data_IF_264419899212
#
_entry.id   IF_264419899212
#
_cell.length_a   1.000
_cell.length_b   1.000
_cell.length_c   1.000
_cell.angle_alpha   90.00
_cell.angle_beta   90.00
_cell.angle_gamma   90.00
#
_symmetry.space_group_name_H-M   'P 1'
#
loop_
_entity.id
_entity.type
_entity.pdbx_description
1 polymer ?
#
# COMPACT_ATOMS: atom_id res chain seq x y z
N UNK A 1 6.14 14.57 -43.86
CA UNK A 1 7.24 13.45 -43.10
C UNK A 1 7.18 14.47 -41.92
N UNK A 2 7.92 15.54 -41.61
CA UNK A 2 7.78 16.09 -40.26
C UNK A 2 6.18 16.49 -39.26
N UNK A 3 5.42 16.55 -39.97
CA UNK A 3 4.23 16.88 -39.50
C UNK A 3 4.18 15.32 -38.48
N UNK A 4 4.53 14.00 -39.35
CA UNK A 4 3.81 12.88 -38.74
C UNK A 4 4.76 12.18 -37.36
N UNK A 5 5.90 12.68 -37.48
CA UNK A 5 7.04 12.24 -36.71
C UNK A 5 6.31 13.52 -35.08
N UNK A 6 6.02 14.14 -35.38
CA UNK A 6 5.50 15.15 -34.05
C UNK A 6 4.49 14.84 -33.49
N UNK A 7 3.25 14.54 -34.40
CA UNK A 7 2.37 13.23 -33.88
C UNK A 7 2.33 12.36 -33.60
N UNK A 8 3.42 11.49 -33.34
CA UNK A 8 3.78 10.24 -33.46
C UNK A 8 4.65 10.35 -32.02
N UNK A 9 5.71 11.39 -31.64
CA UNK A 9 5.78 11.64 -30.74
C UNK A 9 4.72 12.40 -29.13
N UNK A 10 4.32 12.58 -29.97
CA UNK A 10 3.02 13.91 -29.17
C UNK A 10 2.14 12.49 -28.39
N UNK A 11 1.41 11.21 -28.96
CA UNK A 11 1.01 10.37 -28.56
C UNK A 11 1.82 9.19 -27.50
N UNK A 12 2.97 9.26 -27.98
CA UNK A 12 3.82 8.43 -27.02
C UNK A 12 3.60 9.24 -25.75
N UNK A 13 4.14 10.41 -25.74
CA UNK A 13 4.50 11.06 -24.42
C UNK A 13 2.51 11.20 -23.64
N UNK A 14 1.60 11.37 -24.32
CA UNK A 14 0.66 10.96 -23.66
C UNK A 14 0.08 9.77 -23.13
N UNK A 15 0.51 8.75 -23.57
CA UNK A 15 0.04 7.18 -23.00
C UNK A 15 1.21 7.36 -21.91
N UNK A 16 2.91 7.52 -21.66
CA UNK A 16 3.95 7.57 -20.79
C UNK A 16 2.68 8.16 -19.67
N UNK A 17 2.07 9.43 -19.62
CA UNK A 17 1.78 10.57 -18.74
C UNK A 17 0.44 9.76 -17.81
N UNK A 18 -0.39 8.96 -19.16
CA UNK A 18 -1.23 8.45 -18.40
C UNK A 18 -0.94 7.39 -17.47
N UNK A 19 -0.12 6.22 -18.35
CA UNK A 19 0.52 5.27 -17.16
C UNK A 19 1.18 5.86 -15.83
N UNK A 20 1.88 6.80 -15.92
CA UNK A 20 2.79 7.38 -14.77
C UNK A 20 1.58 7.95 -13.89
N UNK A 21 0.55 8.77 -14.48
CA UNK A 21 -0.72 8.88 -13.67
C UNK A 21 -1.77 7.67 -13.05
N UNK A 22 -1.78 6.49 -13.85
CA UNK A 22 -2.55 5.21 -12.95
C UNK A 22 -1.41 4.08 -12.06
N UNK A 23 -0.10 4.61 -12.31
CA UNK A 23 0.69 4.03 -11.57
C UNK A 23 0.90 5.16 -10.38
N UNK A 24 0.72 6.20 -10.14
CA UNK A 24 0.50 6.79 -8.78
C UNK A 24 -0.74 7.02 -8.15
N UNK A 25 -2.26 6.32 -8.48
CA UNK A 25 -3.46 6.31 -8.69
C UNK A 25 -2.94 4.67 -7.78
N UNK A 26 -2.40 3.83 -8.34
CA UNK A 26 -1.96 2.70 -7.62
C UNK A 26 -1.53 2.84 -6.47
N UNK A 27 -0.66 3.57 -6.13
CA UNK A 27 0.21 4.25 -4.84
C UNK A 27 -0.49 5.03 -3.96
N UNK A 28 -1.84 5.80 -3.97
CA UNK A 28 -2.81 6.81 -3.55
C UNK A 28 -3.45 5.55 -3.09
N UNK A 29 -3.95 4.49 -3.56
CA UNK A 29 -5.22 3.45 -3.52
C UNK A 29 -4.59 2.75 -2.47
N UNK A 30 -3.33 2.15 -2.69
CA UNK A 30 -2.37 1.74 -1.66
C UNK A 30 -2.14 1.63 -0.43
N UNK A 31 -1.99 3.54 -0.24
CA UNK A 31 -1.62 3.98 1.11
C UNK A 31 -2.97 4.70 1.32
N UNK A 32 -3.59 4.21 0.91
CA UNK A 32 -5.15 4.52 1.99
C UNK A 32 -5.51 2.77 2.10
N UNK A 33 -5.06 2.06 1.71
CA UNK A 33 -6.23 0.66 1.58
C UNK A 33 -5.14 0.13 2.97
N UNK A 34 -3.80 0.54 2.69
CA UNK A 34 -3.09 -0.53 3.77
C UNK A 34 -2.85 0.79 5.26
N UNK A 35 -2.86 1.69 5.29
CA UNK A 35 -3.28 2.40 6.61
C UNK A 35 -4.69 2.13 7.31
N UNK A 36 -5.39 2.08 6.46
CA UNK A 36 -7.04 1.52 7.33
C UNK A 36 -7.02 0.08 7.89
N UNK A 37 -6.37 -0.53 6.95
CA UNK A 37 -6.08 -1.71 7.15
C UNK A 37 -4.86 -2.15 9.16
N UNK A 38 -4.15 -1.18 8.55
CA UNK A 38 -3.61 -1.24 10.16
C UNK A 38 -4.51 -0.58 11.33
N UNK A 39 -5.05 0.63 11.06
CA UNK A 39 -6.22 0.65 12.27
C UNK A 39 -6.94 -0.56 12.39
N UNK A 40 -7.58 -0.68 11.46
CA UNK A 40 -8.37 -2.46 11.81
C UNK A 40 -7.64 -3.17 12.36
N UNK A 41 -6.08 -3.42 12.27
CA UNK A 41 -5.25 -4.54 13.07
C UNK A 41 -5.20 -4.32 14.55
N UNK A 42 -4.53 -3.00 14.82
CA UNK A 42 -4.93 -1.78 15.89
C UNK A 42 -5.81 -1.93 16.82
N UNK A 43 -7.06 -1.66 15.73
CA UNK A 43 -8.29 -1.87 17.01
C UNK A 43 -9.00 -3.47 17.09
N UNK A 44 -8.53 -4.25 16.85
CA UNK A 44 -9.06 -5.29 16.72
C UNK A 44 -8.08 -6.31 16.92
N UNK A 45 -7.15 -6.28 17.55
CA UNK A 45 -5.35 -7.13 17.77
C UNK A 45 -6.12 -8.45 17.65
N UNK A 46 -7.53 -9.06 18.80
CA UNK A 46 -7.52 -10.58 18.91
C UNK A 46 -8.41 -10.77 17.89
N UNK A 47 -9.07 -10.33 17.38
CA UNK A 47 -10.33 -10.87 16.53
C UNK A 47 -10.31 -11.06 15.00
N UNK A 48 -9.57 -12.05 14.77
CA UNK A 48 -9.00 -11.98 13.16
C UNK A 48 -10.12 -12.11 12.09
N UNK A 49 -11.01 -12.27 12.57
CA UNK A 49 -12.49 -12.37 11.63
C UNK A 49 -12.83 -10.96 11.75
N UNK A 50 -13.14 -9.69 12.14
CA UNK A 50 -13.09 -8.51 11.98
C UNK A 50 -11.95 -7.68 11.15
N UNK A 51 -10.69 -8.39 11.39
CA UNK A 51 -9.88 -8.00 10.95
C UNK A 51 -9.76 -8.09 9.21
N UNK A 52 -10.41 -9.56 8.81
CA UNK A 52 -10.50 -9.91 7.66
C UNK A 52 -11.72 -9.00 6.75
N UNK A 53 -12.89 -9.24 7.74
CA UNK A 53 -13.29 -8.43 7.46
C UNK A 53 -13.85 -7.02 6.82
N UNK A 54 -12.80 -6.19 7.91
CA UNK A 54 -12.93 -4.99 7.32
C UNK A 54 -11.65 -4.57 6.08
N UNK A 55 -11.19 -5.66 6.01
CA UNK A 55 -10.05 -5.61 4.97
C UNK A 55 -10.71 -6.37 3.56
N UNK A 56 -11.81 -7.14 3.42
CA UNK A 56 -12.48 -6.98 2.74
C UNK A 56 -13.93 -6.38 2.20
N UNK A 57 -14.19 -5.54 2.86
CA UNK A 57 -15.14 -4.10 2.63
C UNK A 57 -14.48 -3.24 1.80
N UNK A 58 -12.86 -2.94 2.24
CA UNK A 58 -11.92 -2.20 1.15
C UNK A 58 -11.21 -2.57 0.14
N UNK A 59 -11.34 -4.18 0.31
CA UNK A 59 -10.60 -4.92 -1.40
C UNK A 59 -11.89 -4.00 -2.47
N UNK A 60 -12.62 -3.67 -2.77
CA UNK A 60 -13.10 -2.88 -3.49
C UNK A 60 -12.01 -2.09 -4.02
N UNK A 61 -11.76 -1.34 -3.65
CA UNK A 61 -10.62 0.23 -4.16
C UNK A 61 -9.92 0.08 -5.02
N UNK A 62 -9.41 -1.27 -4.85
CA UNK A 62 -7.53 -1.46 -5.39
C UNK A 62 -8.69 -1.94 -6.99
N UNK A 63 -9.75 -2.72 -6.87
CA UNK A 63 -10.26 -3.26 -8.34
C UNK A 63 -10.93 -1.94 -8.78
N UNK A 64 -11.61 -1.24 -8.33
CA UNK A 64 -12.46 -0.24 -9.20
C UNK A 64 -11.06 0.91 -9.51
N UNK A 65 -10.48 0.85 -9.55
CA UNK A 65 -8.82 1.53 -9.59
C UNK A 65 -8.28 0.78 -10.94
N UNK A 66 -7.71 -0.35 -10.79
CA UNK A 66 -7.69 -1.15 -11.76
C UNK A 66 -8.57 -1.17 -13.17
N UNK A 67 -9.85 -1.49 -12.93
CA UNK A 67 -10.68 -1.32 -13.68
C UNK A 67 -11.44 0.14 -14.62
N UNK A 68 -10.57 1.14 -13.64
CA UNK A 68 -10.83 2.53 -14.34
C UNK A 68 -9.98 2.76 -14.80
N UNK A 69 -8.25 2.27 -14.48
CA UNK A 69 -7.26 2.43 -15.64
C UNK A 69 -7.52 1.25 -16.56
N UNK A 70 -7.73 0.27 -16.65
CA UNK A 70 -8.25 -0.80 -18.21
C UNK A 70 -9.21 0.15 -19.01
N UNK A 71 -10.27 0.60 -18.79
CA UNK A 71 -10.96 1.32 -19.29
C UNK A 71 -10.34 2.58 -20.46
N UNK A 72 -9.50 2.83 -19.66
CA UNK A 72 -8.54 4.38 -20.14
C UNK A 72 -7.25 4.04 -21.12
N UNK A 73 -6.47 2.45 -20.59
CA UNK A 73 -5.28 2.43 -21.02
C UNK A 73 -5.09 0.78 -21.22
N UNK A 74 -6.40 0.14 -21.31
CA UNK A 74 -6.01 -1.28 -21.60
C UNK A 74 -5.21 -1.71 -20.42
N UNK A 75 -4.75 -3.03 -20.62
CA UNK A 75 -4.18 -4.07 -20.02
C UNK A 75 -2.78 -2.84 -19.45
N UNK A 76 -2.20 -2.27 -20.11
CA UNK A 76 -0.95 -1.48 -19.51
C UNK A 76 -1.33 -0.65 -18.82
N UNK A 77 -2.92 -0.13 -18.88
CA UNK A 77 -3.07 0.97 -17.35
C UNK A 77 -3.35 0.27 -16.33
N UNK A 78 -3.96 -1.38 -15.97
CA UNK A 78 -4.00 -2.09 -15.44
C UNK A 78 -2.95 -2.43 -14.93
N UNK A 79 -1.59 -2.62 -15.17
CA UNK A 79 -0.50 -3.15 -14.87
C UNK A 79 0.45 -2.54 -14.40
N UNK A 80 0.23 -0.53 -14.95
CA UNK A 80 0.59 0.46 -13.88
C UNK A 80 -0.03 0.51 -12.76
N UNK A 81 -1.22 0.28 -12.47
CA UNK A 81 -2.34 0.48 -11.00
C UNK A 81 -1.92 -0.54 -10.19
N UNK A 82 -1.67 -1.98 -10.59
CA UNK A 82 -0.97 -3.39 -10.18
C UNK A 82 0.26 -2.20 -8.94
N UNK A 83 1.52 -2.48 -10.18
CA UNK A 83 3.22 -1.90 -10.03
C UNK A 83 2.99 -0.80 -8.57
N UNK A 84 1.84 -0.05 -8.87
CA UNK A 84 2.06 1.11 -8.22
C UNK A 84 1.24 0.60 -6.45
N UNK A 85 0.02 -0.19 -6.43
CA UNK A 85 -0.14 -1.13 -5.42
C UNK A 85 0.70 -1.74 -5.03
N UNK A 86 1.94 -2.30 -5.71
CA UNK A 86 2.61 -3.34 -4.90
C UNK A 86 3.66 -2.65 -4.39
N UNK A 87 4.30 -1.48 -4.70
CA UNK A 87 5.18 -0.40 -3.76
C UNK A 87 4.72 0.11 -2.80
N UNK A 88 3.19 0.25 -2.90
CA UNK A 88 2.75 0.56 -1.60
C UNK A 88 2.23 -0.40 -0.61
N UNK A 89 2.05 -1.55 -0.99
CA UNK A 89 2.80 -2.76 -0.46
C UNK A 89 3.67 -3.12 0.49
N UNK A 90 4.65 -3.07 -0.25
CA UNK A 90 6.08 -3.28 0.00
C UNK A 90 6.57 -2.25 1.08
N UNK A 91 6.16 -0.79 0.89
CA UNK A 91 6.83 0.31 1.34
C UNK A 91 5.93 0.10 3.22
N UNK A 92 4.63 -0.29 2.81
CA UNK A 92 4.04 -0.61 4.02
C UNK A 92 4.42 -2.03 4.69
N UNK A 93 4.88 -2.67 4.38
CA UNK A 93 5.42 -4.08 4.92
C UNK A 93 6.51 -3.77 5.60
N UNK A 94 7.68 -3.36 5.68
CA UNK A 94 8.71 -3.09 5.99
C UNK A 94 9.09 -1.39 6.72
N UNK A 95 7.70 -1.02 6.48
CA UNK A 95 6.87 0.62 7.89
C UNK A 95 6.50 -0.12 8.84
N UNK A 96 5.74 -1.18 9.19
CA UNK A 96 5.48 -2.00 9.57
C UNK A 96 5.78 -2.97 10.42
N UNK A 97 6.83 -3.66 9.80
CA UNK A 97 7.73 -4.88 10.44
C UNK A 97 8.57 -4.35 11.10
N UNK A 98 9.47 -2.72 10.77
CA UNK A 98 10.40 -2.42 11.84
C UNK A 98 9.34 -2.10 12.69
N UNK A 99 8.13 -0.95 12.94
CA UNK A 99 7.81 -0.82 13.97
C UNK A 99 7.23 -2.31 14.71
N UNK A 100 7.04 -2.84 14.32
CA UNK A 100 6.76 -4.56 15.42
C UNK A 100 7.93 -4.84 15.50
N UNK A 101 9.24 -4.51 15.27
CA UNK A 101 10.41 -5.08 16.03
C UNK A 101 11.38 -4.55 17.08
N UNK A 102 10.72 -2.76 17.08
CA UNK A 102 11.11 -1.70 17.70
C UNK A 102 9.76 -1.63 18.92
N UNK A 103 8.41 -2.07 18.81
CA UNK A 103 7.63 -2.73 20.15
C UNK A 103 8.30 -3.80 21.10
N UNK A 104 8.64 -4.95 20.29
CA UNK A 104 9.07 -6.20 20.83
C UNK A 104 10.17 -5.88 21.33
N UNK A 105 11.11 -5.26 20.98
CA UNK A 105 12.71 -4.98 21.54
C UNK A 105 12.74 -3.80 23.01
N UNK A 106 12.00 -3.25 22.73
CA UNK A 106 10.98 -2.40 24.35
C UNK A 106 10.65 -3.26 24.86
N UNK A 107 9.14 -3.84 24.86
CA UNK A 107 8.79 -4.47 25.75
C UNK A 107 9.61 -5.56 26.55
N UNK A 108 10.73 -6.08 25.71
CA UNK A 108 12.27 -6.96 26.22
C UNK A 108 12.42 -6.57 27.44
N UNK A 109 12.76 -4.96 26.88
CA UNK A 109 13.52 -4.56 27.83
C UNK A 109 13.13 -4.17 29.14
N UNK A 110 11.65 -2.96 28.88
CA UNK A 110 10.74 -3.38 30.41
C UNK A 110 10.39 -4.48 31.23
N UNK A 111 10.36 -6.04 30.64
CA UNK A 111 10.50 -6.94 31.51
C UNK A 111 11.78 -7.03 31.94
N UNK A 112 12.63 -6.92 31.40
CA UNK A 112 14.15 -6.91 32.25
C UNK A 112 14.20 -6.20 33.22
N UNK A 113 13.97 -4.87 33.22
CA UNK A 113 14.28 -3.85 34.21
C UNK A 113 13.08 -4.18 35.50
N UNK A 114 11.78 -4.22 35.15
CA UNK A 114 11.13 -4.94 36.02
C UNK A 114 11.46 -6.13 36.74
N UNK A 115 12.20 -7.35 36.56
CA UNK A 115 12.75 -8.21 36.79
C UNK A 115 13.84 -7.90 37.59
N UNK A 116 14.53 -6.91 37.84
CA UNK A 116 15.54 -6.21 37.96
C UNK A 116 15.16 -5.48 39.36
N UNK A 117 14.10 -4.67 39.29
CA UNK A 117 13.81 -4.33 40.31
C UNK A 117 12.58 -4.56 41.36
N UNK A 118 12.40 -5.96 40.90
CA UNK A 118 11.27 -6.47 41.58
C UNK A 118 12.36 -7.84 42.28
N UNK A 119 13.53 -8.23 42.16
CA UNK A 119 14.42 -9.06 43.09
C UNK A 119 15.40 -7.96 44.25
N UNK A 120 14.94 -6.67 44.55
CA UNK A 120 15.55 -6.14 45.63
C UNK A 120 15.00 -5.67 46.71
N UNK A 121 13.43 -6.43 46.76
CA UNK A 121 12.85 -6.26 47.97
C UNK A 121 12.99 -7.60 48.85
#
# INVERSE_FOLDING_TARGET
>A
MLKFYKNFGAVILVKAFLYLTFFLLGIGVGIIYFNNLWKSVNAYKSDKSKIIFSSFLRFPLPIIAAIIAGLFSGIAGIIAVILGFSIAQVYYLVKRGSQLKQDLEEYAKQLEEENKNGNKS
#
